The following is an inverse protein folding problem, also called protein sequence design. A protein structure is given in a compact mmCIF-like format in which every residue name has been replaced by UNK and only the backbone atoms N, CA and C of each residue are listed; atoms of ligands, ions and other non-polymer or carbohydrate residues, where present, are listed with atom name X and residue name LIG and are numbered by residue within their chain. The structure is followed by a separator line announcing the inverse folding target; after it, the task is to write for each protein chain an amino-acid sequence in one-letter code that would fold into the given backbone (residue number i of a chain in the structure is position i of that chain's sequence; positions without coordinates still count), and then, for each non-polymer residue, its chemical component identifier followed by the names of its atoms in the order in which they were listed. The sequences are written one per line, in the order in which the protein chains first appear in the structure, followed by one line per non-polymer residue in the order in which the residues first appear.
data_IF_286660785227
#
_entry.id   IF_286660785227
#
_cell.length_a   1.000
_cell.length_b   1.000
_cell.length_c   1.000
_cell.angle_alpha   90.00
_cell.angle_beta   90.00
_cell.angle_gamma   90.00
#
_symmetry.space_group_name_H-M   'P 1'
#
loop_
_entity.id
_entity.type
_entity.pdbx_description
1 polymer ?
#
# COMPACT_ATOMS: atom_id res chain seq x y z
N UNK A 1 5.23 -22.26 -33.74
CA UNK A 1 4.38 -22.67 -32.79
C UNK A 1 5.51 -22.26 -31.11
N UNK A 2 5.40 -20.76 -30.84
CA UNK A 2 5.72 -20.30 -29.69
C UNK A 2 6.29 -21.08 -28.57
N UNK A 3 7.30 -20.75 -28.21
CA UNK A 3 7.81 -21.43 -26.86
C UNK A 3 7.03 -21.15 -25.57
N UNK A 4 6.30 -21.93 -24.93
CA UNK A 4 5.85 -21.33 -24.05
C UNK A 4 7.12 -20.81 -23.31
N UNK A 5 6.38 -19.34 -22.57
CA UNK A 5 7.41 -18.47 -21.85
C UNK A 5 6.83 -18.67 -20.32
N UNK A 6 7.71 -19.40 -19.49
CA UNK A 6 7.64 -19.42 -17.81
C UNK A 6 8.65 -18.42 -17.45
N UNK A 7 7.70 -17.43 -16.19
CA UNK A 7 8.37 -16.78 -15.16
C UNK A 7 8.31 -17.75 -13.54
N UNK A 8 9.73 -17.50 -13.18
CA UNK A 8 9.52 -18.45 -11.99
C UNK A 8 9.78 -17.24 -11.28
N UNK A 9 9.00 -17.02 -10.14
CA UNK A 9 9.16 -16.28 -8.75
C UNK A 9 10.48 -17.08 -8.11
N UNK A 10 11.42 -16.34 -7.43
CA UNK A 10 11.96 -16.82 -6.29
C UNK A 10 10.94 -17.18 -5.29
N UNK A 11 11.96 -18.09 -4.92
CA UNK A 11 11.29 -18.74 -3.05
C UNK A 11 10.37 -17.37 -2.29
N UNK A 12 9.30 -17.43 -2.12
CA UNK A 12 8.73 -16.42 -1.13
C UNK A 12 8.14 -16.82 0.03
N UNK A 13 8.19 -16.10 1.18
CA UNK A 13 7.47 -16.94 2.84
C UNK A 13 6.15 -17.10 1.63
N UNK A 14 4.80 -18.07 2.85
CA UNK A 14 3.92 -18.03 2.62
C UNK A 14 3.16 -16.94 3.25
N UNK A 15 3.74 -16.38 4.18
CA UNK A 15 3.14 -14.89 5.21
C UNK A 15 3.37 -14.27 4.53
N UNK A 16 3.66 -13.87 3.02
CA UNK A 16 3.83 -12.58 2.42
C UNK A 16 2.56 -12.16 1.58
N UNK A 17 1.88 -11.03 1.67
CA UNK A 17 1.18 -10.43 1.38
C UNK A 17 1.10 -10.69 0.19
N UNK A 18 -0.87 -11.16 -0.31
CA UNK A 18 -0.66 -10.95 -1.58
C UNK A 18 -0.16 -10.02 -2.72
N UNK A 19 -1.27 -8.92 -2.32
CA UNK A 19 -0.73 -7.38 -3.38
C UNK A 19 0.64 -7.76 -3.24
N UNK A 20 1.86 -7.32 -2.41
CA UNK A 20 3.21 -8.08 -2.53
C UNK A 20 3.73 -8.61 -3.47
N UNK A 21 2.81 -10.10 -3.54
CA UNK A 21 3.52 -11.18 -4.36
C UNK A 21 2.60 -11.03 -5.96
N UNK A 22 1.48 -10.10 -6.11
CA UNK A 22 1.35 -9.14 -7.15
C UNK A 22 2.45 -8.51 -7.47
N UNK A 23 2.49 -7.39 -6.88
CA UNK A 23 4.17 -6.44 -7.18
C UNK A 23 5.35 -6.96 -7.63
N UNK A 24 5.64 -8.27 -7.37
CA UNK A 24 7.08 -9.38 -7.56
C UNK A 24 6.35 -9.47 -9.10
N UNK A 25 5.47 -10.34 -9.35
CA UNK A 25 5.26 -10.48 -10.20
C UNK A 25 5.08 -9.46 -11.44
N UNK A 26 4.43 -8.38 -11.66
CA UNK A 26 4.55 -7.31 -12.34
C UNK A 26 5.57 -6.68 -12.43
N UNK A 27 6.66 -6.47 -11.66
CA UNK A 27 8.09 -6.51 -11.61
C UNK A 27 9.39 -7.20 -12.29
N UNK A 28 8.91 -8.72 -12.64
CA UNK A 28 9.45 -9.20 -12.89
C UNK A 28 9.04 -9.66 -14.61
N UNK A 29 7.70 -8.75 -14.84
CA UNK A 29 7.54 -8.93 -16.38
C UNK A 29 8.16 -7.63 -17.17
N UNK A 30 8.94 -6.72 -16.53
CA UNK A 30 9.59 -5.74 -17.08
C UNK A 30 10.75 -5.98 -17.73
N UNK A 31 11.48 -5.27 -19.03
CA UNK A 31 12.72 -6.17 -19.09
C UNK A 31 14.00 -5.18 -18.22
N UNK A 32 15.12 -5.50 -18.44
CA UNK A 32 15.91 -5.56 -17.23
C UNK A 32 16.32 -4.09 -17.20
N UNK A 33 16.50 -3.57 -18.23
CA UNK A 33 16.37 -1.93 -18.22
C UNK A 33 15.67 -1.12 -17.69
N UNK A 34 14.03 -1.70 -17.51
CA UNK A 34 13.30 -0.88 -17.05
C UNK A 34 13.15 -1.52 -15.45
N UNK A 35 13.23 -2.93 -15.40
CA UNK A 35 13.76 -3.69 -13.91
C UNK A 35 14.33 -2.50 -13.30
N UNK A 36 15.67 -2.22 -13.28
CA UNK A 36 16.61 -1.28 -13.31
C UNK A 36 15.89 -0.02 -12.90
N UNK A 37 15.70 0.61 -13.81
CA UNK A 37 15.11 1.68 -13.78
C UNK A 37 14.12 2.19 -12.34
N UNK A 38 13.07 1.07 -12.24
CA UNK A 38 12.40 0.75 -11.60
C UNK A 38 12.53 0.78 -9.67
N UNK A 39 13.67 -0.32 -9.84
CA UNK A 39 14.49 -0.38 -8.34
C UNK A 39 15.11 1.01 -7.95
N UNK A 40 16.36 1.36 -8.62
CA UNK A 40 16.47 2.92 -8.62
C UNK A 40 15.79 3.67 -8.04
N UNK A 41 14.16 4.11 -8.81
CA UNK A 41 13.61 4.76 -7.86
C UNK A 41 13.05 4.88 -6.87
N UNK A 42 12.82 3.08 -6.51
CA UNK A 42 12.43 2.25 -5.30
C UNK A 42 13.41 2.93 -4.18
N UNK A 43 14.41 2.89 -4.63
CA UNK A 43 15.59 2.90 -3.21
C UNK A 43 15.70 4.30 -2.94
N UNK A 44 15.64 5.57 -3.78
CA UNK A 44 15.22 6.79 -3.22
C UNK A 44 14.31 7.08 -2.51
N UNK A 45 13.19 6.14 -2.65
CA UNK A 45 11.75 6.64 -2.40
C UNK A 45 11.43 5.72 -0.92
N UNK A 46 12.33 4.66 -0.86
CA UNK A 46 12.44 3.77 0.23
C UNK A 46 13.48 4.35 1.53
N UNK A 47 13.97 5.38 1.33
CA UNK A 47 15.35 5.80 2.09
C UNK A 47 14.58 6.93 3.44
N UNK A 48 14.55 7.15 4.11
CA UNK A 48 13.81 7.83 5.79
C UNK A 48 14.76 8.95 5.53
N UNK A 49 15.90 9.39 4.87
CA UNK A 49 16.35 10.63 5.38
C UNK A 49 16.58 11.41 3.66
N UNK A 50 16.17 10.61 2.54
CA UNK A 50 15.61 11.40 1.63
C UNK A 50 14.79 13.17 1.98
N UNK A 51 15.25 14.08 1.21
CA UNK A 51 15.04 14.77 0.80
C UNK A 51 14.22 15.22 -0.41
N UNK A 52 13.45 16.02 -0.07
CA UNK A 52 12.42 16.82 -1.55
C UNK A 52 13.20 16.51 -2.93
N UNK A 53 14.47 17.11 -2.93
CA UNK A 53 15.05 17.00 -4.19
C UNK A 53 15.82 15.73 -4.58
N UNK A 54 15.81 15.00 -4.32
CA UNK A 54 16.16 13.49 -4.04
C UNK A 54 14.52 13.04 -4.43
N UNK A 55 13.92 13.26 -4.98
CA UNK A 55 12.43 12.53 -5.03
C UNK A 55 12.20 13.30 -6.33
N UNK A 56 12.66 14.30 -6.37
CA UNK A 56 12.61 15.25 -7.87
C UNK A 56 13.56 14.73 -9.02
N UNK A 57 14.72 13.85 -7.57
CA UNK A 57 16.19 13.64 -9.16
C UNK A 57 15.50 12.26 -9.60
N UNK A 58 14.12 11.36 -9.50
CA UNK A 58 13.84 10.16 -9.74
C UNK A 58 12.54 10.04 -10.31
N UNK A 59 12.10 11.14 -10.08
CA UNK A 59 10.91 11.55 -11.05
C UNK A 59 11.09 11.54 -12.80
N UNK A 60 12.14 11.34 -12.88
CA UNK A 60 12.48 11.15 -14.87
C UNK A 60 11.71 10.19 -14.92
N UNK A 61 11.04 10.68 -16.32
CA UNK A 61 10.29 9.72 -17.33
C UNK A 61 11.64 8.09 -17.38
N UNK A 62 11.11 7.44 -17.90
CA UNK A 62 11.73 6.56 -18.50
C UNK A 62 12.07 6.65 -19.59
N UNK A 63 12.81 6.00 -20.34
CA UNK A 63 13.08 6.20 -22.28
C UNK A 63 11.77 5.19 -22.80
N UNK A 64 11.55 4.17 -22.51
CA UNK A 64 10.15 3.68 -22.48
C UNK A 64 9.20 3.41 -22.39
N UNK A 65 8.39 4.41 -21.83
CA UNK A 65 6.97 4.69 -21.04
C UNK A 65 6.07 3.66 -20.72
N UNK A 66 5.51 3.33 -22.40
CA UNK A 66 5.14 1.84 -22.55
C UNK A 66 5.06 0.70 -22.17
N UNK A 67 6.54 0.78 -21.72
CA UNK A 67 7.14 -0.71 -21.26
C UNK A 67 6.47 -0.75 -19.80
N UNK A 68 6.21 0.42 -18.94
CA UNK A 68 6.18 0.55 -17.89
C UNK A 68 5.05 0.80 -17.31
N UNK A 69 4.05 1.35 -18.37
CA UNK A 69 2.51 1.55 -18.21
C UNK A 69 1.79 0.36 -17.76
N UNK A 70 1.73 -0.79 -17.47
CA UNK A 70 0.94 -1.68 -17.35
C UNK A 70 1.66 -2.47 -15.81
N UNK A 71 2.55 -2.20 -15.86
CA UNK A 71 3.15 -2.10 -14.50
C UNK A 71 2.63 -1.24 -13.15
N UNK A 72 2.56 0.40 -13.74
CA UNK A 72 2.16 1.56 -13.23
C UNK A 72 0.83 1.38 -12.79
N UNK A 73 -0.13 0.88 -14.24
CA UNK A 73 -1.72 0.72 -14.00
C UNK A 73 -1.78 -0.47 -12.81
N UNK A 74 -0.88 -1.87 -12.56
CA UNK A 74 -1.30 -2.47 -12.02
C UNK A 74 -0.66 -2.00 -10.33
N UNK A 75 0.24 -1.58 -10.19
CA UNK A 75 0.08 -0.74 -9.17
C UNK A 75 -0.55 0.74 -8.55
N UNK A 76 -1.18 1.02 -9.09
CA UNK A 76 -2.44 2.03 -8.53
C UNK A 76 -3.72 1.48 -8.92
N UNK A 77 -3.73 0.17 -9.24
CA UNK A 77 -4.90 -0.76 -8.32
C UNK A 77 -4.50 -1.59 -7.06
N UNK A 78 -3.44 -1.69 -7.22
CA UNK A 78 -2.97 -2.33 -5.85
C UNK A 78 -3.03 -1.43 -4.40
N UNK A 79 -2.77 -0.25 -4.79
CA UNK A 79 -2.87 0.85 -3.55
C UNK A 79 -4.38 1.63 -3.59
N UNK A 80 -5.23 1.29 -5.03
CA UNK A 80 -6.41 1.91 -4.81
C UNK A 80 -7.19 0.96 -3.47
N UNK A 81 -6.41 -0.75 -3.89
CA UNK A 81 -7.06 -1.87 -3.00
C UNK A 81 -7.04 -1.39 -1.42
N UNK A 82 -5.66 -1.09 -0.95
CA UNK A 82 -5.03 -1.05 0.18
C UNK A 82 -5.83 0.40 0.60
N UNK A 83 -5.87 1.19 0.15
CA UNK A 83 -7.05 2.83 0.10
C UNK A 83 -7.89 2.39 0.66
N UNK A 84 -8.93 1.55 -0.05
CA UNK A 84 -10.39 0.81 0.27
C UNK A 84 -10.32 0.48 1.39
N UNK A 85 -9.19 -0.50 1.69
CA UNK A 85 -9.41 -1.65 2.82
C UNK A 85 -8.95 -0.59 3.95
N UNK A 86 -8.18 -0.07 3.94
CA UNK A 86 -7.73 1.00 5.18
C UNK A 86 -8.91 2.40 5.52
N UNK A 87 -10.12 2.73 4.52
CA UNK A 87 -11.05 3.56 5.11
C UNK A 87 -11.63 3.08 5.30
N UNK A 88 -12.21 1.61 4.82
CA UNK A 88 -13.13 0.49 5.18
C UNK A 88 -13.12 0.31 6.78
N UNK A 89 -11.85 -0.24 7.12
CA UNK A 89 -11.24 0.12 8.33
C UNK A 89 -11.85 1.16 9.20
N UNK A 90 -11.05 2.66 9.07
CA UNK A 90 -11.63 3.31 9.67
C UNK A 90 -12.90 4.15 9.77
N UNK A 91 -13.75 3.89 8.87
CA UNK A 91 -15.70 3.66 8.47
C UNK A 91 -15.58 3.12 9.93
N UNK A 92 -15.23 1.60 9.62
CA UNK A 92 -15.93 0.44 10.55
C UNK A 92 -15.36 0.74 12.38
N UNK A 93 -14.42 1.37 12.07
CA UNK A 93 -14.45 1.74 13.93
C UNK A 93 -14.44 3.13 14.29
N UNK A 94 -14.78 3.92 13.64
CA UNK A 94 -15.48 5.08 13.88
C UNK A 94 -17.30 4.78 13.96
N UNK A 95 -18.06 4.13 13.40
CA UNK A 95 -19.14 3.65 13.20
C UNK A 95 -19.73 3.08 14.66
N UNK A 96 -18.86 1.98 14.64
CA UNK A 96 -19.15 0.87 15.93
C UNK A 96 -18.70 1.74 17.56
N UNK A 97 -17.10 2.44 17.32
CA UNK A 97 -16.90 2.96 18.67
C UNK A 97 -17.42 4.28 19.42
N UNK A 98 -17.55 5.25 17.75
CA UNK A 98 -17.94 6.91 17.68
C UNK A 98 -19.42 6.95 17.96
N UNK A 99 -19.95 6.35 16.93
CA UNK A 99 -21.45 6.52 16.33
C UNK A 99 -22.81 5.16 17.33
N UNK A 100 -22.07 4.05 17.46
CA UNK A 100 -22.68 2.89 18.37
C UNK A 100 -22.43 3.01 19.65
N UNK A 101 -21.32 3.93 20.11
CA UNK A 101 -20.69 3.34 21.01
C UNK A 101 -20.71 2.15 21.85
N UNK A 102 -19.86 1.55 20.93
CA UNK A 102 -19.60 0.06 21.45
C UNK A 102 -17.77 0.62 21.97
N UNK A 103 -17.24 -0.31 23.19
CA UNK A 103 -15.89 -0.42 23.63
C UNK A 103 -15.19 -0.97 22.20
N UNK A 104 -13.93 -0.49 22.29
CA UNK A 104 -12.91 -0.76 20.93
C UNK A 104 -12.44 -2.30 21.46
N UNK A 105 -12.46 -2.65 22.77
CA UNK A 105 -12.06 -4.31 23.46
C UNK A 105 -13.47 -5.26 22.46
N UNK A 106 -14.39 -4.81 22.21
CA UNK A 106 -15.85 -5.72 21.85
C UNK A 106 -15.65 -6.10 20.14
N UNK A 107 -14.76 -4.83 19.67
CA UNK A 107 -14.70 -4.47 17.55
C UNK A 107 -13.60 -6.04 17.52
N UNK A 108 -12.31 -6.04 18.92
CA UNK A 108 -10.95 -6.67 18.09
C UNK A 108 -11.42 -7.92 17.53
N UNK A 109 -10.38 -8.30 17.16
CA UNK A 109 -10.21 -9.42 15.86
C UNK A 109 -9.59 -10.29 16.44
N UNK A 110 -9.74 -11.97 16.53
CA UNK A 110 -8.38 -13.05 16.58
C UNK A 110 -7.16 -12.95 15.82
N UNK A 111 -7.50 -12.29 14.99
CA UNK A 111 -6.14 -12.10 13.89
C UNK A 111 -5.40 -10.74 14.94
N UNK A 112 -3.62 -11.22 15.58
CA UNK A 112 -3.57 -9.80 15.91
C UNK A 112 -3.34 -8.20 14.97
N UNK A 113 -3.08 -8.91 13.74
CA UNK A 113 -2.52 -7.51 12.63
C UNK A 113 -4.35 -7.04 12.77
N UNK A 114 -5.19 -8.05 12.25
CA UNK A 114 -6.33 -6.51 12.47
C UNK A 114 -6.60 -5.59 13.78
N UNK A 115 -6.70 -7.02 14.72
CA UNK A 115 -6.18 -6.46 16.51
C UNK A 115 -5.65 -4.94 16.44
N UNK A 116 -4.12 -4.81 16.16
CA UNK A 116 -3.06 -3.77 16.23
C UNK A 116 -4.31 -2.67 14.99
N UNK A 117 -4.68 -2.98 13.59
CA UNK A 117 -4.74 -2.08 12.95
C UNK A 117 -6.33 -1.44 13.28
N UNK A 118 -7.09 -1.93 14.46
CA UNK A 118 -8.63 -1.54 14.56
C UNK A 118 -7.75 -0.56 15.95
N UNK A 119 -7.15 -0.79 16.97
CA UNK A 119 -6.73 -0.49 17.81
C UNK A 119 -5.64 1.43 18.04
N UNK A 120 -4.58 0.87 16.52
CA UNK A 120 -4.55 2.07 15.70
C UNK A 120 -5.24 3.03 15.35
N UNK A 121 -5.95 3.00 14.82
CA UNK A 121 -7.28 3.65 13.57
C UNK A 121 -8.19 4.42 15.15
N UNK A 122 -8.49 2.85 16.07
CA UNK A 122 -9.49 4.03 17.11
C UNK A 122 -8.24 4.81 17.84
N UNK A 123 -6.88 5.04 18.06
CA UNK A 123 -6.22 6.09 18.49
C UNK A 123 -5.99 7.04 17.74
N UNK A 124 -5.70 7.30 16.11
CA UNK A 124 -6.04 8.22 15.26
C UNK A 124 -7.60 9.16 15.71
N UNK A 125 -8.27 8.10 15.84
CA UNK A 125 -9.60 9.17 16.07
C UNK A 125 -9.89 10.19 18.13
N UNK A 126 -9.14 9.01 19.00
CA UNK A 126 -9.21 9.92 20.15
C UNK A 126 -7.98 11.40 20.08
N UNK A 127 -6.50 11.08 19.24
CA UNK A 127 -5.92 11.98 18.97
C UNK A 127 -6.45 13.46 19.00
N UNK A 128 -7.11 14.61 19.43
CA UNK A 128 -7.70 15.57 19.32
C UNK A 128 -6.91 16.63 18.64
N UNK A 129 -5.99 16.40 17.95
CA UNK A 129 -5.79 17.63 17.01
C UNK A 129 -6.65 17.79 16.04
N UNK A 130 -7.60 17.40 15.76
CA UNK A 130 -8.28 17.16 14.73
C UNK A 130 -9.95 17.39 14.79
N UNK A 131 -10.15 18.34 16.08
CA UNK A 131 -11.92 18.64 16.31
C UNK A 131 -12.14 19.50 15.49
N UNK A 132 -11.54 20.12 14.83
CA UNK A 132 -12.09 21.62 13.87
C UNK A 132 -12.90 20.98 12.68
N UNK A 133 -12.86 19.33 12.18
CA UNK A 133 -13.86 19.45 11.66
C UNK A 133 -15.17 18.65 11.67
N UNK A 134 -15.90 20.07 11.80
CA UNK A 134 -17.22 20.24 12.28
C UNK A 134 -18.46 19.29 12.57
N UNK A 135 -18.37 18.54 13.81
CA UNK A 135 -19.74 17.77 13.90
C UNK A 135 -20.59 18.76 15.15
N UNK A 136 -21.96 18.97 14.63
CA UNK A 136 -22.44 19.58 15.81
C UNK A 136 -22.25 18.97 17.34
N UNK A 137 -22.56 19.61 18.10
CA UNK A 137 -22.92 18.86 19.77
C UNK A 137 -24.10 18.32 20.31
#
# INVERSE_FOLDING_TARGET
MGKEKYIQLPPIPEELDGNVVRMIWEYTKLPEKEQQFVYEQYKVLSDDSRNESDVDAVLIKPDHPENIEEFGNNMKAVIAELFREAVGLAQYVYEECFVNGRDVEEILSDDPRKTEAILATYMLFLNNGNRDVGMPS
#
